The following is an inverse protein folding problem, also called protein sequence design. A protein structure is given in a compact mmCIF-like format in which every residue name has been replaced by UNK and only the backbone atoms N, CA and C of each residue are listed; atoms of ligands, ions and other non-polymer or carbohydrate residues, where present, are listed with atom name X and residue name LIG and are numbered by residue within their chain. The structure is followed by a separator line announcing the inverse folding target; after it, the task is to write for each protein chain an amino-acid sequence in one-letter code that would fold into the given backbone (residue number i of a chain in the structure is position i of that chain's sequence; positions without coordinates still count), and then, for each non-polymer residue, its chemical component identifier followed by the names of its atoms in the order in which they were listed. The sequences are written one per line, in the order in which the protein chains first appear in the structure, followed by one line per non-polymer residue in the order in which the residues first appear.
data_IF_922853457379
#
_entry.id   IF_922853457379
#
_cell.length_a   1.000
_cell.length_b   1.000
_cell.length_c   1.000
_cell.angle_alpha   90.00
_cell.angle_beta   90.00
_cell.angle_gamma   90.00
#
_symmetry.space_group_name_H-M   'P 1'
#
loop_
_entity.id
_entity.type
_entity.pdbx_description
1 polymer ?
#
# COMPACT_ATOMS: atom_id res chain seq x y z
N UNK A 1 -25.31 -7.01 -9.98
CA UNK A 1 -24.35 -8.68 -9.34
C UNK A 1 -23.93 -8.38 -7.52
N UNK A 2 -24.36 -9.26 -6.85
CA UNK A 2 -24.29 -9.18 -5.29
C UNK A 2 -22.96 -9.85 -4.85
N UNK A 3 -22.13 -10.36 -5.76
CA UNK A 3 -20.63 -10.47 -4.98
C UNK A 3 -19.54 -10.87 -6.39
N UNK A 4 -18.64 -11.14 -6.05
CA UNK A 4 -17.13 -11.30 -6.63
C UNK A 4 -16.37 -12.21 -6.11
N UNK A 5 -15.54 -12.80 -7.07
CA UNK A 5 -14.04 -13.48 -6.73
C UNK A 5 -13.23 -13.46 -7.14
N UNK A 6 -11.96 -13.67 -6.69
CA UNK A 6 -10.91 -13.04 -7.38
C UNK A 6 -9.99 -13.76 -6.67
N UNK A 7 -8.09 -13.62 -6.67
CA UNK A 7 -6.78 -13.99 -5.92
C UNK A 7 -6.07 -13.24 -6.79
N UNK A 8 -4.77 -12.65 -5.75
CA UNK A 8 -3.64 -12.04 -5.83
C UNK A 8 -3.02 -12.44 -7.23
N UNK A 9 -2.86 -13.42 -7.73
CA UNK A 9 -2.26 -14.50 -8.70
C UNK A 9 -2.97 -13.94 -10.11
N UNK A 10 -4.26 -13.71 -10.04
CA UNK A 10 -5.31 -13.47 -10.92
C UNK A 10 -4.93 -11.99 -11.01
N UNK A 11 -4.80 -11.19 -10.75
CA UNK A 11 -4.92 -9.35 -10.63
C UNK A 11 -3.44 -9.21 -10.71
N UNK A 12 -2.67 -9.70 -10.85
CA UNK A 12 -1.26 -9.00 -11.79
C UNK A 12 -0.19 -10.59 -10.85
N UNK A 13 1.14 -9.83 -11.97
CA UNK A 13 2.26 -10.69 -11.73
C UNK A 13 3.47 -9.74 -11.50
N UNK A 14 4.07 -10.14 -11.08
CA UNK A 14 5.64 -9.48 -9.84
C UNK A 14 4.81 -7.97 -8.93
N UNK A 15 6.08 -7.43 -8.86
CA UNK A 15 5.94 -5.92 -8.32
C UNK A 15 5.00 -5.12 -8.75
N UNK A 16 4.44 -4.53 -7.56
CA UNK A 16 3.32 -3.41 -7.77
C UNK A 16 1.98 -3.87 -7.26
N UNK A 17 1.08 -3.46 -7.65
CA UNK A 17 -0.24 -3.06 -6.85
C UNK A 17 -1.21 -4.42 -7.59
N UNK A 18 -1.94 -4.84 -6.68
CA UNK A 18 -2.72 -5.72 -7.09
C UNK A 18 -4.11 -4.78 -6.77
N UNK A 19 -5.22 -4.84 -7.98
CA UNK A 19 -6.28 -3.70 -7.46
C UNK A 19 -7.80 -3.98 -7.24
N UNK A 20 -7.30 -4.40 -5.77
CA UNK A 20 -8.59 -5.35 -5.54
C UNK A 20 -9.80 -4.63 -5.77
N UNK A 21 -9.86 -3.45 -5.17
CA UNK A 21 -11.03 -2.68 -5.11
C UNK A 21 -11.86 -2.76 -6.87
N UNK A 22 -11.44 -2.16 -7.12
CA UNK A 22 -11.83 -2.17 -9.18
C UNK A 22 -11.91 -3.38 -9.54
N UNK A 23 -11.63 -4.64 -9.26
CA UNK A 23 -11.33 -5.71 -10.16
C UNK A 23 -12.74 -6.96 -9.15
N UNK A 24 -13.12 -6.43 -7.94
CA UNK A 24 -14.07 -6.93 -7.09
C UNK A 24 -15.12 -5.79 -6.99
N UNK A 25 -15.31 -4.94 -7.12
CA UNK A 25 -16.35 -3.64 -7.06
C UNK A 25 -16.64 -3.09 -6.01
N UNK A 26 -15.87 -3.37 -4.63
CA UNK A 26 -15.79 -2.59 -3.48
C UNK A 26 -15.84 -0.87 -4.01
N UNK A 27 -17.30 -0.78 -3.27
CA UNK A 27 -17.53 0.77 -3.02
C UNK A 27 -17.33 1.36 -1.87
N UNK A 28 -17.50 0.44 -0.92
CA UNK A 28 -17.24 1.08 0.46
C UNK A 28 -16.07 1.26 0.96
N UNK A 29 -14.96 1.23 0.51
CA UNK A 29 -13.71 1.43 1.00
C UNK A 29 -13.04 1.13 0.03
N UNK A 30 -11.44 1.83 0.06
CA UNK A 30 -10.53 1.46 -0.77
C UNK A 30 -9.58 0.29 -0.60
N UNK A 31 -9.28 -0.71 -1.35
CA UNK A 31 -8.03 -2.05 -0.84
C UNK A 31 -7.68 -2.06 -2.25
N UNK A 32 -6.09 -2.65 -1.80
CA UNK A 32 -5.66 -2.94 -2.80
C UNK A 32 -4.60 -3.75 -2.02
N UNK A 33 -3.46 -4.73 -2.67
CA UNK A 33 -2.27 -5.45 -2.54
C UNK A 33 -1.58 -4.91 -2.97
N UNK A 34 -0.02 -4.69 -2.31
CA UNK A 34 1.02 -4.64 -3.09
C UNK A 34 2.36 -5.59 -2.95
N UNK A 35 2.73 -5.62 -3.87
CA UNK A 35 3.98 -6.60 -3.69
C UNK A 35 5.38 -5.63 -3.55
N UNK A 36 6.01 -5.92 -3.05
CA UNK A 36 7.30 -5.16 -2.81
C UNK A 36 8.32 -6.33 -3.11
N UNK A 37 9.41 -6.10 -4.22
CA UNK A 37 10.50 -6.83 -4.31
C UNK A 37 11.55 -6.62 -3.05
N UNK A 38 12.54 -7.60 -3.31
CA UNK A 38 13.70 -7.65 -2.45
C UNK A 38 14.21 -6.26 -2.86
N UNK A 39 14.85 -5.09 -2.00
CA UNK A 39 15.85 -4.31 -1.66
C UNK A 39 14.93 -2.76 -2.14
N UNK A 40 13.46 -2.77 -1.89
CA UNK A 40 12.95 -1.91 -2.54
C UNK A 40 13.11 -0.87 -1.79
N UNK A 41 13.58 0.39 -1.92
CA UNK A 41 13.43 1.62 -1.12
C UNK A 41 12.22 2.19 -1.35
N UNK A 42 11.03 2.48 -0.41
CA UNK A 42 9.91 3.39 -0.84
C UNK A 42 10.12 4.42 -0.90
N UNK A 43 8.84 4.97 -1.04
CA UNK A 43 8.19 6.35 -1.38
C UNK A 43 7.76 7.14 -0.25
N UNK A 44 8.11 8.46 0.58
CA UNK A 44 7.66 9.16 1.26
C UNK A 44 6.06 9.83 0.58
N UNK A 45 5.38 9.61 1.51
CA UNK A 45 3.96 9.98 0.60
C UNK A 45 2.80 10.38 1.86
N UNK A 46 1.55 11.35 1.84
CA UNK A 46 0.97 11.63 2.55
C UNK A 46 -0.77 11.45 1.69
N UNK A 47 -1.82 11.55 2.29
CA UNK A 47 -3.00 11.84 1.49
C UNK A 47 -4.05 12.67 1.87
N UNK A 48 -4.74 13.49 1.62
CA UNK A 48 -5.71 14.34 1.52
C UNK A 48 -6.35 14.20 2.94
N UNK A 49 -7.26 12.84 1.96
CA UNK A 49 -8.32 12.69 3.39
C UNK A 49 -8.69 11.42 3.54
N UNK A 50 -8.22 10.05 2.86
CA UNK A 50 -8.23 9.15 3.54
C UNK A 50 -6.83 8.17 4.14
N UNK A 51 -7.81 8.07 5.27
CA UNK A 51 -6.93 7.29 6.46
C UNK A 51 -6.44 5.85 5.90
N UNK A 52 -5.30 5.25 6.23
CA UNK A 52 -4.87 3.71 5.69
C UNK A 52 -4.60 2.74 6.69
N UNK A 53 -4.95 1.92 6.48
CA UNK A 53 -4.72 0.12 7.67
C UNK A 53 -3.63 -0.62 6.30
N UNK A 54 -2.59 -0.77 7.02
CA UNK A 54 -1.80 -1.31 6.19
C UNK A 54 -1.72 -3.20 7.27
N UNK A 55 -1.65 -4.24 6.42
CA UNK A 55 -1.77 -5.89 6.73
C UNK A 55 -0.28 -6.29 6.44
N UNK A 56 0.64 -6.77 6.70
CA UNK A 56 1.71 -7.30 6.24
C UNK A 56 1.33 -8.68 6.27
N UNK A 57 0.53 -9.11 4.55
CA UNK A 57 0.07 -10.53 4.91
C UNK A 57 1.49 -11.74 4.67
N UNK A 58 2.73 -11.45 3.68
CA UNK A 58 3.68 -12.00 3.75
C UNK A 58 5.27 -11.37 3.96
N UNK A 59 6.29 -11.90 4.39
CA UNK A 59 7.01 -11.49 4.37
C UNK A 59 7.38 -10.68 5.77
N UNK A 60 8.23 -8.99 5.19
CA UNK A 60 8.50 -8.14 6.06
C UNK A 60 8.94 -7.21 5.37
N UNK A 61 8.72 -5.88 6.23
CA UNK A 61 8.56 -4.63 5.74
C UNK A 61 9.38 -3.58 6.45
N UNK A 62 9.43 -2.44 6.12
CA UNK A 62 10.29 -1.18 7.26
C UNK A 62 9.05 -0.02 6.81
N UNK A 63 8.85 0.50 8.30
CA UNK A 63 7.97 1.63 8.06
C UNK A 63 8.36 2.81 8.98
N UNK A 64 8.65 3.74 8.24
CA UNK A 64 9.31 5.39 8.43
C UNK A 64 7.98 6.17 8.63
N UNK A 65 7.49 6.36 9.84
CA UNK A 65 6.68 8.06 10.02
C UNK A 65 6.95 8.55 11.14
N UNK A 66 6.57 10.05 11.27
CA UNK A 66 7.18 10.86 12.05
C UNK A 66 8.67 10.88 12.91
N UNK A 67 9.13 10.18 12.52
CA UNK A 67 10.91 10.13 13.28
C UNK A 67 11.40 8.23 13.75
N UNK A 68 9.83 7.77 13.53
CA UNK A 68 10.21 6.54 14.06
C UNK A 68 10.18 5.45 13.05
N UNK A 69 11.15 4.62 13.05
CA UNK A 69 11.35 3.55 12.19
C UNK A 69 10.89 1.91 12.86
N UNK A 70 10.42 1.20 12.41
CA UNK A 70 9.75 0.01 12.81
C UNK A 70 9.57 -1.42 11.87
N UNK A 71 10.14 -1.89 11.76
CA UNK A 71 10.23 -3.43 10.80
C UNK A 71 8.58 -4.10 11.42
N UNK A 72 7.82 -4.41 10.48
CA UNK A 72 6.84 -5.39 10.63
C UNK A 72 7.06 -6.69 10.10
N UNK A 73 6.92 -7.96 10.65
CA UNK A 73 6.51 -9.36 9.64
C UNK A 73 5.26 -9.36 9.77
N UNK A 74 4.96 -10.83 9.16
CA UNK A 74 3.78 -11.34 8.74
C UNK A 74 2.46 -11.07 9.93
N UNK A 75 1.56 -10.65 9.78
CA UNK A 75 0.49 -10.55 10.63
C UNK A 75 0.84 -8.84 11.35
N UNK A 76 1.67 -8.35 10.73
CA UNK A 76 2.07 -6.71 10.99
C UNK A 76 1.14 -6.05 10.80
N UNK A 77 0.34 -5.44 11.75
CA UNK A 77 -0.12 -3.64 10.99
C UNK A 77 -0.17 -2.57 11.43
N UNK A 78 -0.81 -1.74 10.47
CA UNK A 78 -0.32 -0.07 10.65
C UNK A 78 -0.96 0.95 10.24
N UNK A 79 -1.37 1.80 11.14
CA UNK A 79 -2.70 2.75 10.89
C UNK A 79 -1.96 3.81 10.85
N UNK A 80 -2.45 4.76 9.90
CA UNK A 80 -1.80 6.21 9.76
C UNK A 80 -2.91 7.18 9.02
N UNK A 81 -3.03 8.17 9.99
CA UNK A 81 -4.27 9.10 9.62
C UNK A 81 -3.57 9.93 8.25
N UNK A 82 -4.03 10.21 7.72
CA UNK A 82 -4.20 10.87 5.94
C UNK A 82 -2.98 11.72 5.65
N UNK A 83 -3.30 13.18 6.45
CA UNK A 83 -1.78 13.31 6.36
C UNK A 83 -0.51 13.83 6.60
N UNK A 84 -0.16 12.47 7.87
CA UNK A 84 1.01 11.93 8.49
C UNK A 84 1.93 11.65 7.29
N UNK A 85 3.02 12.18 7.22
CA UNK A 85 3.82 11.70 5.86
C UNK A 85 4.25 10.38 6.40
N UNK A 86 4.11 9.31 5.63
CA UNK A 86 5.46 7.84 5.92
C UNK A 86 5.92 7.48 4.90
N UNK A 87 6.68 6.64 4.83
CA UNK A 87 7.25 5.48 3.81
C UNK A 87 7.00 4.12 4.19
N UNK A 88 7.13 3.35 3.41
CA UNK A 88 6.87 1.52 3.56
C UNK A 88 7.81 1.20 2.83
N UNK A 89 9.04 0.61 2.87
CA UNK A 89 10.13 -0.11 2.38
C UNK A 89 10.35 -1.74 2.37
N UNK A 90 10.80 -2.41 1.61
CA UNK A 90 11.49 -3.86 1.89
C UNK A 90 12.60 -3.92 2.12
N UNK A 91 13.82 -3.97 2.67
CA UNK A 91 14.90 -3.62 2.87
C UNK A 91 15.65 -5.40 2.66
N UNK A 92 14.35 -6.25 3.12
CA UNK A 92 15.42 -7.20 3.13
C UNK A 92 15.37 -8.45 1.93
N UNK A 93 15.75 -9.37 2.32
CA UNK A 93 16.27 -9.99 0.70
C UNK A 93 15.11 -11.22 0.35
N UNK A 94 13.82 -10.90 0.73
CA UNK A 94 12.55 -11.58 0.40
C UNK A 94 11.41 -10.82 0.37
N UNK A 95 10.57 -11.31 -1.19
CA UNK A 95 9.40 -10.17 -1.55
C UNK A 95 8.27 -10.00 -0.32
N UNK A 96 7.70 -9.07 -0.23
CA UNK A 96 6.66 -8.91 0.98
C UNK A 96 5.36 -8.69 0.50
N UNK A 97 4.41 -9.01 0.81
CA UNK A 97 2.61 -8.78 0.48
C UNK A 97 2.20 -8.49 1.52
N UNK A 98 1.74 -6.74 1.21
CA UNK A 98 0.28 -6.22 2.04
C UNK A 98 -0.49 -6.00 1.23
N UNK A 99 -1.54 -5.43 2.10
CA UNK A 99 -2.70 -5.27 1.92
C UNK A 99 -2.85 -3.58 2.70
N UNK A 100 -3.64 -3.10 1.99
CA UNK A 100 -3.98 -1.93 2.36
C UNK A 100 -4.94 -1.24 1.83
N UNK A 101 -5.88 -0.88 3.34
CA UNK A 101 -7.56 -0.73 3.42
C UNK A 101 -7.57 0.78 3.49
N UNK A 102 -8.03 1.63 2.61
CA UNK A 102 -8.00 3.22 3.04
C UNK A 102 -9.36 3.58 2.75
N UNK A 103 -9.69 4.57 3.60
CA UNK A 103 -10.84 5.29 3.09
C UNK A 103 -11.32 6.81 4.20
N UNK A 104 -12.44 7.28 3.98
CA UNK A 104 -12.68 8.19 4.87
C UNK A 104 -14.66 8.18 4.90
N UNK A 105 -15.42 7.80 5.84
CA UNK A 105 -16.66 7.65 5.59
C UNK A 105 -16.79 6.91 3.98
N UNK A 106 -16.03 6.28 4.14
CA UNK A 106 -16.17 5.44 2.78
C UNK A 106 -14.94 5.43 1.38
N UNK A 107 -15.25 5.06 0.41
CA UNK A 107 -13.95 5.81 -0.72
C UNK A 107 -13.51 6.60 -1.08
N UNK A 108 -12.29 6.89 -0.77
CA UNK A 108 -11.98 8.34 -1.26
C UNK A 108 -11.01 7.88 -2.18
N UNK A 109 -10.90 8.75 -3.82
CA UNK A 109 -10.37 8.46 -4.98
C UNK A 109 -8.90 9.13 -5.08
N UNK A 110 -8.04 8.64 -5.79
CA UNK A 110 -6.60 9.01 -5.28
C UNK A 110 -6.38 10.41 -4.85
N UNK A 111 -5.75 10.60 -3.95
CA UNK A 111 -5.36 11.48 -2.79
C UNK A 111 -4.17 11.57 -2.46
N UNK A 112 -3.43 10.64 -2.66
CA UNK A 112 -1.83 10.76 -2.56
C UNK A 112 -0.84 11.77 -3.13
N UNK A 113 0.14 12.12 -2.18
CA UNK A 113 1.42 13.13 -2.75
C UNK A 113 2.55 12.53 -2.15
N UNK A 114 3.35 13.02 -2.92
CA UNK A 114 5.01 13.32 -2.60
C UNK A 114 5.40 14.17 -1.90
N UNK A 115 6.07 13.71 -0.95
CA UNK A 115 6.74 14.61 0.23
C UNK A 115 7.97 15.00 -0.64
N UNK A 116 8.98 14.20 -1.77
CA UNK A 116 9.72 14.82 -2.11
C UNK A 116 9.44 14.33 -3.50
N UNK A 117 9.40 15.30 -4.79
CA UNK A 117 9.26 15.10 -5.74
C UNK A 117 10.47 13.87 -6.66
N UNK A 118 11.41 13.94 -6.01
CA UNK A 118 12.59 12.97 -6.66
C UNK A 118 12.03 11.41 -6.04
N UNK A 119 11.22 10.99 -5.92
CA UNK A 119 10.73 9.41 -5.47
C UNK A 119 9.50 9.35 -6.63
N UNK A 120 8.92 10.15 -7.63
CA UNK A 120 8.14 10.23 -8.58
C UNK A 120 8.53 8.61 -9.36
N UNK A 121 10.00 8.29 -10.04
CA UNK A 121 10.05 6.88 -10.48
C UNK A 121 10.06 5.96 -9.82
N UNK A 122 9.86 5.74 -9.11
CA UNK A 122 9.83 5.00 -7.23
C UNK A 122 8.63 4.88 -7.71
N UNK A 123 7.57 5.66 -7.68
CA UNK A 123 6.24 5.40 -7.49
C UNK A 123 5.70 4.93 -8.69
N UNK A 124 6.37 5.81 -10.22
CA UNK A 124 6.01 5.09 -11.25
C UNK A 124 6.03 3.82 -11.40
N UNK A 125 6.81 2.80 -10.72
CA UNK A 125 7.34 1.67 -10.88
C UNK A 125 6.39 0.71 -10.66
N UNK A 126 5.37 1.32 -9.41
CA UNK A 126 4.28 0.10 -8.77
C UNK A 126 3.04 0.57 -10.00
N UNK A 127 2.53 1.64 -10.71
CA UNK A 127 1.75 2.28 -11.32
C UNK A 127 0.93 3.19 -10.06
N UNK A 128 -0.10 3.34 -10.46
CA UNK A 128 -1.35 4.10 -9.43
C UNK A 128 -2.26 2.79 -9.02
N UNK A 129 -2.72 3.22 -7.49
CA UNK A 129 -3.30 2.17 -6.95
C UNK A 129 -4.65 2.69 -6.86
#
# INVERSE_FOLDING_TARGET
MTHAFSSLDELGEGAGFRKIRAALGVTAFGVNAVVYPPHFEGFHHYHDLQDELYFVHRGRVRVDVEGETRELGEGGLFHVEATTPRRVSNPFDEEAVLYIVGGKDGYVERDGHLVDPADAPRRAAFGKS
#
